data_IF_721897466320
#
_entry.id   IF_721897466320
#
_cell.length_a   1.000
_cell.length_b   1.000
_cell.length_c   1.000
_cell.angle_alpha   90.00
_cell.angle_beta   90.00
_cell.angle_gamma   90.00
#
_symmetry.space_group_name_H-M   'P 1'
#
loop_
_entity.id
_entity.type
_entity.pdbx_description
1 polymer ?
#
# COMPACT_ATOMS: atom_id res chain seq x y z
N UNK A 1 -41.16 27.04 4.69
CA UNK A 1 -39.69 27.75 4.32
C UNK A 1 -38.97 27.91 5.41
N UNK A 2 -38.60 26.29 6.12
CA UNK A 2 -37.94 26.18 7.76
C UNK A 2 -36.22 25.68 7.22
N UNK A 3 -36.35 24.48 5.97
CA UNK A 3 -36.00 23.60 5.55
C UNK A 3 -34.57 23.70 5.25
N UNK A 4 -35.20 24.93 4.90
CA UNK A 4 -33.00 26.01 4.23
C UNK A 4 -33.04 26.35 5.22
N UNK A 5 -33.08 26.66 6.41
CA UNK A 5 -32.10 26.76 7.80
C UNK A 5 -31.52 25.38 8.26
N UNK A 6 -31.85 24.21 8.22
CA UNK A 6 -31.26 23.18 8.07
C UNK A 6 -30.19 22.55 7.07
N UNK A 7 -30.83 22.78 5.72
CA UNK A 7 -29.78 22.50 4.51
C UNK A 7 -28.68 23.43 4.11
N UNK A 8 -28.74 25.02 4.56
CA UNK A 8 -27.47 25.52 4.35
C UNK A 8 -26.24 25.50 5.25
N UNK A 9 -26.37 25.06 6.35
CA UNK A 9 -25.43 25.03 7.66
C UNK A 9 -24.79 23.48 6.85
N UNK A 10 -25.79 22.61 6.59
CA UNK A 10 -25.29 21.16 6.52
C UNK A 10 -24.63 20.89 5.26
N UNK A 11 -24.74 21.74 4.44
CA UNK A 11 -24.47 22.12 2.80
C UNK A 11 -22.59 22.51 3.14
N UNK A 12 -22.68 23.42 3.92
CA UNK A 12 -21.80 24.32 4.50
C UNK A 12 -20.23 23.18 5.23
N UNK A 13 -21.36 22.14 6.17
CA UNK A 13 -20.24 21.37 6.98
C UNK A 13 -19.66 20.37 5.73
N UNK A 14 -20.77 19.82 4.55
CA UNK A 14 -20.43 18.88 4.17
C UNK A 14 -19.17 19.57 3.11
N UNK A 15 -19.11 20.48 2.34
CA UNK A 15 -18.04 21.40 1.87
C UNK A 15 -16.96 21.42 2.50
N UNK A 16 -16.67 22.17 3.69
CA UNK A 16 -16.37 22.46 4.47
C UNK A 16 -15.28 20.72 4.73
N UNK A 17 -15.69 19.62 5.29
CA UNK A 17 -15.00 18.33 5.52
C UNK A 17 -14.82 17.86 4.25
N UNK A 18 -15.31 17.98 2.92
CA UNK A 18 -14.99 17.71 2.12
C UNK A 18 -13.37 18.64 1.19
N UNK A 19 -13.41 19.84 1.61
CA UNK A 19 -12.44 20.81 1.02
C UNK A 19 -11.17 20.35 2.32
N UNK A 20 -11.46 20.28 3.67
CA UNK A 20 -10.54 20.10 4.85
C UNK A 20 -9.76 18.67 3.57
N UNK A 21 -10.67 17.52 3.31
CA UNK A 21 -10.10 16.48 3.06
C UNK A 21 -9.27 16.23 2.11
N UNK A 22 -9.94 16.71 1.23
CA UNK A 22 -8.67 17.57 -0.15
C UNK A 22 -7.40 18.04 0.14
N UNK A 23 -7.50 18.86 0.95
CA UNK A 23 -6.44 19.66 1.23
C UNK A 23 -5.38 18.36 1.84
N UNK A 24 -5.77 18.28 2.83
CA UNK A 24 -5.08 16.96 3.77
C UNK A 24 -4.86 15.91 2.75
N UNK A 25 -5.09 15.38 1.77
CA UNK A 25 -4.69 14.54 0.94
C UNK A 25 -3.70 15.28 0.00
N UNK A 26 -3.97 16.18 -0.23
CA UNK A 26 -2.44 17.00 -1.36
C UNK A 26 -1.27 17.11 -0.12
N UNK A 27 -1.60 17.48 1.06
CA UNK A 27 -0.32 17.66 1.72
C UNK A 27 0.15 16.55 2.21
N UNK A 28 -0.65 15.61 2.02
CA UNK A 28 0.20 14.09 2.96
C UNK A 28 0.70 13.33 2.02
N UNK A 29 1.45 13.78 0.75
CA UNK A 29 2.25 13.74 -0.36
C UNK A 29 1.51 12.54 -0.97
N UNK A 30 0.72 12.02 -0.86
CA UNK A 30 -0.15 10.40 -1.22
C UNK A 30 -0.31 10.81 -3.08
N UNK A 31 0.36 11.91 -3.67
CA UNK A 31 0.45 11.81 -5.28
C UNK A 31 1.88 11.83 -5.48
N UNK A 32 2.44 11.86 -4.51
CA UNK A 32 4.15 12.36 -5.33
C UNK A 32 4.97 10.56 -5.31
N UNK A 33 3.78 9.48 -4.57
CA UNK A 33 4.24 8.11 -4.79
C UNK A 33 4.27 7.43 -5.82
N UNK A 34 3.59 8.44 -7.56
CA UNK A 34 3.81 7.63 -8.55
C UNK A 34 4.71 6.71 -9.02
N UNK A 35 6.27 6.67 -9.01
CA UNK A 35 7.20 6.16 -9.43
C UNK A 35 7.19 4.47 -8.85
N UNK A 36 7.01 4.49 -7.22
CA UNK A 36 7.49 3.07 -7.29
C UNK A 36 6.44 2.30 -7.28
N UNK A 37 4.89 2.34 -7.84
CA UNK A 37 4.14 1.68 -8.11
C UNK A 37 4.32 0.43 -9.28
N UNK A 38 4.64 1.25 -10.04
CA UNK A 38 4.76 1.26 -11.79
C UNK A 38 5.67 -0.13 -11.82
N UNK A 39 6.95 0.24 -11.23
CA UNK A 39 8.19 -0.25 -10.71
C UNK A 39 8.03 -1.81 -10.12
N UNK A 40 6.87 -1.95 -9.51
CA UNK A 40 7.43 -3.44 -8.64
C UNK A 40 6.45 -4.56 -9.47
N UNK A 41 5.93 -4.06 -10.71
CA UNK A 41 5.18 -4.84 -11.20
C UNK A 41 6.01 -5.50 -12.60
N UNK A 42 7.00 -4.76 -12.82
CA UNK A 42 8.02 -5.24 -13.58
C UNK A 42 9.39 -5.76 -13.39
N UNK A 43 9.18 -6.25 -12.07
CA UNK A 43 10.28 -6.43 -11.05
C UNK A 43 9.38 -7.82 -10.11
N UNK A 44 8.55 -8.06 -9.91
CA UNK A 44 7.94 -9.07 -9.13
C UNK A 44 7.56 -10.23 -10.14
N UNK A 45 7.94 -10.29 -11.35
CA UNK A 45 8.19 -11.82 -12.11
C UNK A 45 9.91 -12.51 -11.90
N UNK A 46 10.93 -11.81 -11.48
CA UNK A 46 12.09 -12.25 -10.57
C UNK A 46 11.83 -13.20 -10.02
N UNK A 47 12.46 -14.18 -10.55
CA UNK A 47 12.35 -15.64 -9.19
C UNK A 47 13.66 -15.36 -8.07
N UNK A 48 12.62 -14.84 -6.87
CA UNK A 48 13.56 -15.01 -5.86
C UNK A 48 14.65 -16.00 -5.92
N UNK A 49 15.94 -15.32 -5.55
CA UNK A 49 17.00 -16.45 -5.83
C UNK A 49 16.33 -17.61 -4.48
N UNK A 50 16.23 -18.88 -4.81
CA UNK A 50 16.16 -19.69 -4.09
C UNK A 50 17.59 -20.23 -3.32
N UNK A 51 16.92 -20.12 -1.94
CA UNK A 51 17.57 -19.85 -0.60
C UNK A 51 18.49 -21.36 -1.22
N UNK A 52 20.01 -21.15 -0.74
CA UNK A 52 21.36 -22.03 -0.81
C UNK A 52 20.83 -23.49 -0.51
N UNK A 53 20.70 -24.16 -1.37
CA UNK A 53 20.77 -25.56 -0.38
C UNK A 53 21.08 -25.52 0.24
N UNK A 54 21.81 -25.44 0.99
CA UNK A 54 22.89 -26.03 2.79
C UNK A 54 22.85 -27.56 2.48
N UNK A 55 24.10 -27.34 1.50
CA UNK A 55 24.81 -28.89 1.48
C UNK A 55 24.91 -29.47 2.45
N UNK A 56 23.78 -30.24 2.74
CA UNK A 56 23.38 -30.81 4.14
C UNK A 56 25.03 -31.76 4.16
N UNK A 57 25.22 -31.56 5.16
CA UNK A 57 26.95 -32.00 5.86
C UNK A 57 27.66 -33.50 5.73
N UNK A 58 29.12 -33.22 5.09
CA UNK A 58 29.10 -34.43 4.75
C UNK A 58 29.50 -35.35 5.83
N UNK A 59 28.76 -35.98 5.93
CA UNK A 59 28.58 -37.19 7.16
C UNK A 59 27.55 -38.16 7.62
N UNK A 60 27.18 -39.40 6.44
CA UNK A 60 26.27 -40.30 6.49
C UNK A 60 27.15 -41.34 6.18
N UNK A 61 27.74 -42.10 6.55
CA UNK A 61 28.29 -43.72 6.37
C UNK A 61 27.56 -44.87 6.25
N UNK A 62 27.31 -45.62 5.58
CA UNK A 62 26.84 -47.02 4.95
C UNK A 62 26.36 -47.94 6.52
N UNK A 63 24.64 -47.35 7.10
CA UNK A 63 24.52 -48.52 7.32
C UNK A 63 23.70 -49.59 7.14
N UNK A 64 24.53 -50.47 7.39
CA UNK A 64 24.61 -52.04 7.15
C UNK A 64 23.59 -52.21 8.21
N UNK A 65 22.08 -52.67 7.98
CA UNK A 65 22.17 -53.83 8.83
C UNK A 65 20.42 -54.26 8.29
#
# INVERSE_FOLDING_TARGET
>A
MSVLYLLIPLAIALAGVAAWACVRAILSGQFEDLETPAERILWDDEPLPAPPLEAGPPGGGPRAR
#
